data_IF_547261121386
#
_entry.id   IF_547261121386
#
_cell.length_a   1.000
_cell.length_b   1.000
_cell.length_c   1.000
_cell.angle_alpha   90.00
_cell.angle_beta   90.00
_cell.angle_gamma   90.00
#
_symmetry.space_group_name_H-M   'P 1'
#
loop_
_entity.id
_entity.type
_entity.pdbx_description
1 polymer ?
#
# COMPACT_ATOMS: atom_id res chain seq x y z
N UNK A 1 -31.02 0.05 14.70
CA UNK A 1 -31.03 0.23 13.04
C UNK A 1 -31.26 -0.98 12.22
N UNK A 2 -31.65 -0.66 10.82
CA UNK A 2 -32.08 -1.65 10.32
C UNK A 2 -30.98 -1.48 9.11
N UNK A 3 -30.38 -2.76 8.18
CA UNK A 3 -29.67 -2.82 7.28
C UNK A 3 -29.69 -1.87 6.17
N UNK A 4 -29.14 -1.42 5.48
CA UNK A 4 -29.44 -0.27 4.76
C UNK A 4 -28.27 -0.76 3.65
N UNK A 5 -28.73 -0.64 2.03
CA UNK A 5 -27.90 -0.37 0.70
C UNK A 5 -27.01 1.12 0.71
N UNK A 6 -27.75 1.91 1.72
CA UNK A 6 -26.92 3.44 1.82
C UNK A 6 -25.84 3.21 2.53
N UNK A 7 -24.59 3.88 1.84
CA UNK A 7 -23.35 4.04 2.75
C UNK A 7 -23.55 5.43 3.96
N UNK A 8 -24.62 6.00 3.55
CA UNK A 8 -24.83 6.73 4.80
C UNK A 8 -25.16 6.10 6.36
N UNK A 9 -25.71 4.83 5.91
CA UNK A 9 -26.22 3.77 6.79
C UNK A 9 -24.92 3.07 7.67
N UNK A 10 -24.01 2.73 6.60
CA UNK A 10 -22.42 2.41 7.30
C UNK A 10 -21.91 3.48 8.07
N UNK A 11 -21.71 4.76 7.98
CA UNK A 11 -21.40 5.88 8.40
C UNK A 11 -22.15 6.00 9.83
N UNK A 12 -23.44 6.21 10.23
CA UNK A 12 -24.12 6.39 10.80
C UNK A 12 -23.99 5.21 12.04
N UNK A 13 -23.82 3.96 11.66
CA UNK A 13 -23.47 2.57 12.45
C UNK A 13 -21.99 2.74 12.82
N UNK A 14 -20.84 3.21 12.38
CA UNK A 14 -19.33 3.81 12.44
C UNK A 14 -19.66 5.26 13.35
N UNK A 15 -20.30 5.93 13.42
CA UNK A 15 -20.06 7.53 14.19
C UNK A 15 -21.26 6.57 15.53
N UNK A 16 -22.23 6.18 15.31
CA UNK A 16 -22.99 5.39 17.00
C UNK A 16 -21.77 4.27 17.16
N UNK A 17 -20.80 3.15 17.16
CA UNK A 17 -19.96 2.48 17.97
C UNK A 17 -18.79 3.58 18.31
N UNK A 18 -18.40 4.46 17.47
CA UNK A 18 -17.55 5.27 18.33
C UNK A 18 -18.01 7.06 18.97
N UNK A 19 -19.18 6.27 19.59
CA UNK A 19 -19.50 7.52 20.01
C UNK A 19 -19.20 7.48 21.93
N UNK A 20 -18.56 8.65 22.49
CA UNK A 20 -17.81 8.38 24.01
C UNK A 20 -19.15 7.99 24.66
N UNK A 21 -19.16 6.96 25.77
CA UNK A 21 -19.83 6.83 26.63
C UNK A 21 -21.23 5.95 26.27
N UNK A 22 -21.39 5.91 24.66
CA UNK A 22 -22.77 5.06 24.52
C UNK A 22 -22.05 4.15 23.75
N UNK A 23 -20.90 3.86 22.47
CA UNK A 23 -20.50 3.50 21.67
C UNK A 23 -19.76 1.91 22.39
N UNK A 24 -19.30 1.22 21.62
CA UNK A 24 -18.83 0.03 21.56
C UNK A 24 -17.40 0.43 22.31
N UNK A 25 -16.77 0.24 23.46
CA UNK A 25 -15.44 -0.36 23.95
C UNK A 25 -14.49 -0.67 23.19
N UNK A 26 -14.43 -1.24 22.73
CA UNK A 26 -13.74 -2.02 21.66
C UNK A 26 -13.16 -0.99 20.46
N UNK A 27 -14.09 -0.42 20.05
CA UNK A 27 -14.04 0.48 18.89
C UNK A 27 -13.68 1.38 19.24
N UNK A 28 -14.07 1.88 20.35
CA UNK A 28 -13.55 3.63 20.86
C UNK A 28 -11.98 3.55 21.48
N UNK A 29 -11.28 2.41 21.58
CA UNK A 29 -9.68 2.22 22.11
C UNK A 29 -9.23 2.32 20.51
N UNK A 30 -9.50 1.98 19.64
CA UNK A 30 -8.89 1.62 18.31
C UNK A 30 -8.52 2.80 17.84
N UNK A 31 -7.15 3.19 17.37
CA UNK A 31 -6.15 4.23 16.64
C UNK A 31 -6.09 3.94 15.03
N UNK A 32 -5.67 4.51 14.66
CA UNK A 32 -4.64 4.50 13.28
C UNK A 32 -4.30 3.21 12.96
N UNK A 33 -3.29 3.36 13.93
CA UNK A 33 -2.03 2.07 13.71
C UNK A 33 -2.98 0.43 14.55
N UNK A 34 -3.45 0.65 15.20
CA UNK A 34 -4.12 -0.93 15.33
C UNK A 34 -5.38 -1.42 14.88
N UNK A 35 -5.47 -0.38 13.74
CA UNK A 35 -6.73 -0.69 12.68
C UNK A 35 -5.87 -1.18 11.34
N UNK A 36 -4.80 -0.33 11.17
CA UNK A 36 -3.83 -0.85 10.32
C UNK A 36 -3.65 -2.66 9.76
N UNK A 37 -3.28 -3.09 10.69
CA UNK A 37 -3.18 -4.55 10.50
C UNK A 37 -4.43 -5.18 9.70
N UNK A 38 -5.97 -4.91 9.95
CA UNK A 38 -7.07 -5.63 9.35
C UNK A 38 -6.81 -5.28 8.25
N UNK A 39 -6.54 -3.45 7.90
CA UNK A 39 -7.24 -3.28 6.42
C UNK A 39 -5.97 -4.15 5.31
N UNK A 40 -4.71 -4.36 6.05
CA UNK A 40 -4.22 -5.45 4.97
C UNK A 40 -5.05 -6.93 5.34
N UNK A 41 -5.43 -7.68 6.24
CA UNK A 41 -5.77 -8.53 6.00
C UNK A 41 -7.30 -9.00 5.15
N UNK A 42 -8.39 -7.85 5.57
CA UNK A 42 -9.58 -7.56 4.54
C UNK A 42 -8.99 -7.21 2.61
N UNK A 43 -7.55 -6.78 2.89
CA UNK A 43 -7.52 -6.87 0.88
C UNK A 43 -6.89 -8.01 0.37
N UNK A 44 -6.50 -8.93 1.56
CA UNK A 44 -6.06 -10.60 1.44
C UNK A 44 -7.13 -11.53 1.53
N UNK A 45 -8.27 -11.11 2.33
CA UNK A 45 -9.45 -11.66 2.03
C UNK A 45 -10.45 -11.22 0.57
N UNK A 46 -10.18 -10.42 0.14
CA UNK A 46 -10.89 -9.87 -0.81
C UNK A 46 -9.73 -10.52 -2.22
N UNK A 47 -9.05 -10.40 -1.93
CA UNK A 47 -7.88 -11.65 -3.14
C UNK A 47 -7.53 -12.65 -3.60
N UNK A 48 -8.19 -13.32 -1.93
CA UNK A 48 -8.48 -15.16 -1.73
C UNK A 48 -10.13 -15.41 -2.45
N UNK A 49 -10.84 -14.44 -2.25
CA UNK A 49 -12.17 -14.41 -2.70
C UNK A 49 -12.19 -14.54 -4.10
N UNK A 50 -11.80 -13.63 -4.73
CA UNK A 50 -11.20 -13.57 -6.27
C UNK A 50 -10.85 -15.00 -6.65
N UNK A 51 -9.56 -15.28 -6.28
CA UNK A 51 -8.80 -16.69 -6.27
C UNK A 51 -9.82 -17.45 -6.50
N UNK A 52 -10.00 -17.90 -5.91
CA UNK A 52 -11.42 -18.69 -5.50
C UNK A 52 -12.83 -18.57 -6.52
N UNK A 53 -12.74 -18.03 -7.19
CA UNK A 53 -14.17 -17.20 -7.97
C UNK A 53 -15.78 -17.26 -7.22
N UNK A 54 -15.30 -17.24 -5.29
CA UNK A 54 -16.61 -17.07 -4.82
C UNK A 54 -17.14 -15.49 -4.98
N UNK A 55 -18.55 -15.20 -5.87
CA UNK A 55 -18.61 -13.85 -6.12
C UNK A 55 -19.54 -13.74 -4.64
N UNK A 56 -19.92 -14.68 -3.98
CA UNK A 56 -20.78 -14.10 -2.64
C UNK A 56 -19.67 -13.46 -1.76
N UNK A 57 -18.53 -14.84 -1.29
CA UNK A 57 -17.57 -13.64 -0.23
C UNK A 57 -17.16 -12.79 -0.51
N UNK A 58 -16.78 -12.32 -2.18
CA UNK A 58 -15.90 -11.23 -2.56
C UNK A 58 -16.70 -10.02 -2.24
N UNK A 59 -18.20 -10.52 -1.83
CA UNK A 59 -18.87 -8.91 -1.83
C UNK A 59 -19.32 -8.89 -0.34
N UNK A 60 -18.94 -9.75 0.55
CA UNK A 60 -18.74 -9.92 2.40
C UNK A 60 -17.12 -8.68 2.43
N UNK A 61 -16.20 -9.50 1.73
CA UNK A 61 -14.53 -8.92 1.77
C UNK A 61 -14.85 -7.73 1.70
N UNK A 62 -15.53 -7.31 0.18
CA UNK A 62 -15.60 -5.97 -0.29
C UNK A 62 -16.05 -4.96 0.65
N UNK A 63 -17.34 -5.37 1.26
CA UNK A 63 -17.72 -4.67 2.49
C UNK A 63 -16.94 -4.44 3.83
N UNK A 64 -15.92 -5.60 4.50
CA UNK A 64 -15.08 -5.07 5.30
C UNK A 64 -13.66 -4.35 4.98
N UNK A 65 -13.44 -4.98 3.74
CA UNK A 65 -12.54 -3.49 2.84
C UNK A 65 -12.84 -2.14 3.56
N UNK A 66 -14.30 -1.90 2.76
CA UNK A 66 -14.86 -0.82 3.05
C UNK A 66 -15.41 -0.39 4.50
N UNK A 67 -15.52 -0.98 5.38
CA UNK A 67 -15.93 -0.61 6.94
C UNK A 67 -14.46 0.04 7.71
N UNK A 68 -13.28 -1.06 6.85
CA UNK A 68 -11.65 -0.07 6.94
C UNK A 68 -11.67 0.99 6.84
N UNK A 69 -12.36 1.88 5.55
CA UNK A 69 -11.77 2.99 4.86
C UNK A 69 -13.07 3.97 5.91
N UNK A 70 -14.15 3.62 6.19
CA UNK A 70 -15.26 4.50 7.13
C UNK A 70 -14.44 4.53 8.58
N UNK A 71 -14.09 3.25 8.90
CA UNK A 71 -13.39 3.54 10.33
C UNK A 71 -12.49 4.86 10.52
N UNK A 72 -11.41 4.11 9.31
CA UNK A 72 -9.68 5.53 9.63
C UNK A 72 -10.57 6.97 9.23
N UNK A 73 -11.64 7.21 8.20
CA UNK A 73 -12.34 8.29 8.04
C UNK A 73 -13.30 8.72 9.23
N UNK A 74 -13.43 8.03 10.30
CA UNK A 74 -14.49 8.57 11.36
C UNK A 74 -13.30 8.93 12.69
N UNK A 75 -12.27 8.06 12.64
CA UNK A 75 -11.36 8.56 13.33
C UNK A 75 -10.64 9.84 13.44
N UNK A 76 -10.37 9.82 11.50
CA UNK A 76 -9.32 11.16 11.40
C UNK A 76 -10.81 12.72 11.76
N UNK A 77 -12.16 12.61 11.13
CA UNK A 77 -13.09 13.31 11.54
C UNK A 77 -12.86 13.54 12.84
N UNK A 78 -13.03 12.63 14.01
CA UNK A 78 -12.70 12.87 15.23
C UNK A 78 -11.78 13.57 16.13
N UNK A 79 -10.41 13.54 15.32
CA UNK A 79 -9.13 14.94 15.08
C UNK A 79 -9.44 15.95 14.34
N UNK A 80 -10.56 16.04 13.82
CA UNK A 80 -10.72 17.42 13.32
C UNK A 80 -10.03 17.33 11.34
N UNK A 81 -9.54 16.44 11.50
CA UNK A 81 -8.35 16.38 9.83
C UNK A 81 -8.97 16.43 8.58
N UNK A 82 -10.10 15.09 8.43
CA UNK A 82 -11.57 14.68 7.21
C UNK A 82 -11.95 14.61 7.84
N UNK A 83 -13.05 14.21 6.80
CA UNK A 83 -14.45 13.01 7.31
C UNK A 83 -14.34 12.17 5.71
N UNK A 84 -15.37 10.98 5.75
CA UNK A 84 -15.54 10.49 4.62
C UNK A 84 -15.67 11.19 3.28
N UNK A 85 -16.41 11.88 3.22
CA UNK A 85 -16.77 12.73 2.07
C UNK A 85 -15.21 13.72 1.50
N UNK A 86 -14.44 13.65 2.63
CA UNK A 86 -13.02 14.26 1.80
C UNK A 86 -12.13 13.02 1.16
N UNK A 87 -12.40 11.51 1.85
CA UNK A 87 -11.98 10.55 0.83
C UNK A 87 -12.50 10.34 -0.44
N UNK A 88 -14.19 10.64 -0.22
CA UNK A 88 -14.43 10.29 -2.26
C UNK A 88 -14.34 11.22 -2.95
N UNK A 89 -14.10 12.67 -2.01
CA UNK A 89 -13.62 13.50 -3.32
C UNK A 89 -12.57 13.49 -3.62
N UNK A 90 -11.03 13.27 -2.71
CA UNK A 90 -10.12 12.61 -3.34
C UNK A 90 -9.80 11.79 -4.61
N UNK A 91 -10.56 10.45 -4.26
CA UNK A 91 -10.54 9.70 -5.26
C UNK A 91 -11.15 9.79 -6.59
N UNK A 92 -12.44 10.35 -6.32
CA UNK A 92 -13.15 10.71 -7.61
C UNK A 92 -12.58 12.24 -8.27
N UNK A 93 -11.84 13.25 -7.60
CA UNK A 93 -10.86 14.65 -8.52
C UNK A 93 -10.07 13.67 -9.26
N UNK A 94 -9.15 12.53 -8.32
CA UNK A 94 -7.97 12.15 -9.06
C UNK A 94 -8.54 11.20 -10.07
N UNK A 95 -9.47 10.20 -10.27
CA UNK A 95 -10.26 9.29 -11.36
C UNK A 95 -10.38 10.48 -12.70
N UNK A 96 -11.33 11.59 -12.42
CA UNK A 96 -11.29 12.55 -13.01
C UNK A 96 -10.26 12.93 -14.04
N UNK A 97 -9.08 13.44 -13.13
CA UNK A 97 -8.26 13.44 -13.58
C UNK A 97 -7.61 12.78 -14.11
N UNK A 98 -7.07 11.44 -13.98
CA UNK A 98 -6.74 10.39 -14.85
C UNK A 98 -7.18 10.20 -16.51
N UNK A 99 -8.46 10.16 -16.16
CA UNK A 99 -9.14 9.77 -17.48
C UNK A 99 -10.20 10.56 -18.44
N UNK A 100 -9.32 11.68 -18.67
CA UNK A 100 -9.72 13.00 -19.64
C UNK A 100 -10.03 12.56 -20.74
N UNK A 101 -10.02 11.52 -21.35
CA UNK A 101 -10.88 10.79 -22.50
C UNK A 101 -11.88 10.34 -21.82
N UNK A 102 -12.45 9.91 -21.05
CA UNK A 102 -13.23 9.71 -20.51
C UNK A 102 -14.44 10.99 -19.85
N UNK A 103 -13.84 11.78 -19.09
CA UNK A 103 -14.60 13.04 -18.50
C UNK A 103 -14.80 13.98 -19.27
N UNK A 104 -13.93 14.24 -20.52
CA UNK A 104 -13.20 15.40 -20.90
C UNK A 104 -14.16 15.32 -22.43
N UNK A 105 -14.34 16.18 -22.86
CA UNK A 105 -14.38 16.52 -24.25
C UNK A 105 -13.50 16.61 -25.64
N UNK A 106 -13.07 15.19 -25.92
CA UNK A 106 -11.96 14.45 -26.31
C UNK A 106 -12.87 14.19 -27.88
N UNK A 107 -12.64 14.62 -28.93
CA UNK A 107 -12.74 13.72 -30.54
C UNK A 107 -11.50 12.86 -30.75
N UNK A 108 -11.51 11.81 -30.65
CA UNK A 108 -10.24 10.87 -31.09
C UNK A 108 -10.56 9.61 -30.64
N UNK A 109 -10.19 8.45 -31.56
CA UNK A 109 -9.72 7.51 -31.09
C UNK A 109 -8.76 7.10 -30.03
N UNK A 110 -8.88 6.94 -29.01
CA UNK A 110 -7.34 6.85 -28.13
C UNK A 110 -7.53 5.23 -28.17
N UNK A 111 -5.92 4.69 -28.34
CA UNK A 111 -5.55 3.47 -27.85
C UNK A 111 -5.14 3.17 -26.28
N UNK A 112 -5.09 2.15 -25.69
CA UNK A 112 -4.35 1.64 -24.51
C UNK A 112 -2.99 2.43 -24.46
N UNK A 113 -1.85 2.59 -25.43
CA UNK A 113 -0.91 2.89 -25.34
C UNK A 113 -0.66 4.66 -24.91
N UNK A 114 -1.81 5.11 -25.73
CA UNK A 114 -1.96 6.72 -25.50
C UNK A 114 -2.91 6.87 -24.00
N UNK A 115 -3.47 6.53 -23.15
CA UNK A 115 -3.99 6.43 -22.32
C UNK A 115 -2.62 5.92 -20.91
N UNK A 116 -1.94 4.85 -21.27
CA UNK A 116 -0.82 4.85 -20.97
C UNK A 116 0.52 6.18 -20.47
N UNK A 117 0.94 6.51 -21.45
CA UNK A 117 1.40 7.69 -21.36
C UNK A 117 1.04 8.75 -21.08
N UNK A 118 -0.39 9.03 -21.16
CA UNK A 118 -0.84 10.02 -20.38
C UNK A 118 -0.77 9.74 -18.76
N UNK A 119 -1.16 9.02 -18.41
CA UNK A 119 -1.64 8.28 -17.13
C UNK A 119 0.24 8.53 -16.21
N UNK A 120 1.11 8.33 -17.31
CA UNK A 120 2.86 8.25 -17.02
C UNK A 120 3.00 9.87 -16.37
N UNK A 121 2.66 10.80 -17.36
CA UNK A 121 2.84 11.84 -17.25
C UNK A 121 1.50 12.63 -15.61
N UNK A 122 0.78 12.66 -15.92
CA UNK A 122 0.21 12.86 -14.58
C UNK A 122 0.15 12.48 -13.31
N UNK A 123 0.70 11.13 -13.10
CA UNK A 123 0.83 10.55 -11.65
C UNK A 123 2.39 11.22 -11.60
N UNK A 124 3.52 11.94 -12.75
CA UNK A 124 4.41 13.11 -12.39
C UNK A 124 4.48 14.18 -12.18
N UNK A 125 3.28 14.91 -12.52
CA UNK A 125 3.07 15.94 -12.02
C UNK A 125 2.02 15.75 -10.50
N UNK A 126 1.53 14.82 -10.29
CA UNK A 126 0.95 14.84 -9.12
C UNK A 126 2.25 14.56 -7.69
N UNK A 127 2.95 14.04 -8.43
CA UNK A 127 3.96 13.43 -7.51
C UNK A 127 4.86 15.17 -6.86
N UNK A 128 5.24 15.35 -8.28
CA UNK A 128 5.81 17.17 -8.19
C UNK A 128 4.26 17.92 -7.14
N UNK A 129 3.45 17.79 -7.34
CA UNK A 129 2.09 19.03 -6.64
C UNK A 129 2.32 18.18 -5.25
N UNK A 130 2.46 17.11 -4.82
CA UNK A 130 2.57 16.52 -3.36
C UNK A 130 3.96 16.81 -2.51
N UNK A 131 4.81 16.59 -3.61
CA UNK A 131 6.27 17.37 -3.17
C UNK A 131 6.35 18.64 -2.77
N UNK A 132 6.23 19.72 -3.45
CA UNK A 132 5.43 20.83 -3.40
C UNK A 132 4.39 21.55 -2.01
N UNK A 133 3.90 20.32 -1.80
CA UNK A 133 2.74 20.65 -0.69
C UNK A 133 3.42 19.85 0.68
N UNK A 134 4.41 19.55 0.87
CA UNK A 134 4.67 18.74 1.95
C UNK A 134 6.13 20.09 2.78
N UNK A 135 5.54 19.97 4.12
CA UNK A 135 6.35 21.21 4.69
C UNK A 135 8.08 20.67 5.00
N UNK A 136 8.57 21.67 5.00
CA UNK A 136 10.20 21.68 4.80
C UNK A 136 10.76 20.49 6.01
N UNK A 137 10.54 20.28 6.73
CA UNK A 137 10.77 19.43 7.96
C UNK A 137 10.39 17.78 7.46
N UNK A 138 9.23 17.77 6.84
CA UNK A 138 9.45 16.18 5.92
C UNK A 138 9.32 15.74 4.70
N UNK A 139 10.16 16.88 3.92
CA UNK A 139 10.89 17.08 2.95
C UNK A 139 12.46 15.95 3.54
N UNK A 140 12.05 14.49 3.73
CA UNK A 140 13.31 13.47 3.53
C UNK A 140 14.17 14.14 2.29
N UNK A 141 15.39 14.82 2.73
CA UNK A 141 16.11 15.61 1.95
C UNK A 141 17.34 14.29 0.91
N UNK A 142 16.80 13.46 0.90
CA UNK A 142 17.32 12.79 0.08
C UNK A 142 16.61 12.21 -1.31
N UNK A 143 17.19 12.82 -2.26
CA UNK A 143 16.85 12.60 -3.42
C UNK A 143 17.29 11.16 -4.43
N UNK A 144 17.12 10.31 -3.19
CA UNK A 144 17.49 8.90 -3.69
C UNK A 144 16.71 8.15 -4.26
N UNK A 145 16.93 7.37 -4.78
CA UNK A 145 15.76 7.06 -5.96
C UNK A 145 14.98 5.76 -5.25
N UNK A 146 15.80 5.23 -4.09
CA UNK A 146 14.48 3.69 -3.16
C UNK A 146 13.82 5.06 -2.38
N UNK A 147 13.67 6.18 -1.89
CA UNK A 147 12.54 7.43 -1.26
C UNK A 147 11.10 7.36 -1.75
N UNK A 148 10.68 6.45 -2.76
CA UNK A 148 9.63 6.74 -3.21
C UNK A 148 9.17 5.58 -3.33
N UNK A 149 9.86 4.52 -2.06
CA UNK A 149 9.17 2.98 -1.85
C UNK A 149 8.43 2.91 -0.40
N UNK A 150 7.54 2.72 -0.19
CA UNK A 150 6.74 2.88 0.83
C UNK A 150 7.17 1.85 1.78
N UNK A 151 7.61 2.05 2.88
CA UNK A 151 7.22 0.99 4.41
C UNK A 151 6.48 0.30 4.52
N UNK A 152 5.52 0.85 4.68
CA UNK A 152 4.32 0.22 4.98
C UNK A 152 3.17 -1.29 3.89
N UNK A 153 4.83 -1.90 3.30
CA UNK A 153 4.44 -2.63 2.38
C UNK A 153 4.49 -3.89 2.63
N UNK A 154 3.86 -5.35 2.53
CA UNK A 154 4.79 -6.52 2.73
C UNK A 154 6.38 -6.34 2.22
N UNK A 155 7.16 -6.97 3.35
CA UNK A 155 8.38 -7.29 3.46
C UNK A 155 8.73 -7.34 1.39
N UNK A 156 8.02 -8.86 1.14
CA UNK A 156 8.84 -9.59 -0.24
C UNK A 156 8.72 -8.32 -0.94
N UNK A 157 7.21 -7.83 -0.85
CA UNK A 157 6.84 -6.76 -1.82
C UNK A 157 7.68 -5.82 -2.29
N UNK A 158 8.03 -5.13 -0.93
CA UNK A 158 8.80 -4.01 -1.04
C UNK A 158 10.15 -4.10 -1.40
N UNK A 159 11.14 -5.76 -0.95
CA UNK A 159 11.88 -6.00 -1.66
C UNK A 159 12.15 -5.55 -3.16
N UNK A 160 11.27 -6.65 -3.69
CA UNK A 160 10.60 -6.35 -4.78
C UNK A 160 10.58 -5.06 -6.01
N UNK A 161 9.75 -3.95 -4.88
CA UNK A 161 9.88 -2.92 -5.80
C UNK A 161 11.28 -1.93 -5.44
N UNK A 162 12.24 -2.29 -4.75
CA UNK A 162 13.44 -1.59 -4.45
C UNK A 162 14.29 -2.28 -5.28
N UNK A 163 14.65 -3.10 -5.65
CA UNK A 163 15.50 -4.12 -6.75
C UNK A 163 14.51 -3.44 -7.72
N UNK A 164 13.74 -3.45 -8.41
CA UNK A 164 13.17 -2.95 -9.49
C UNK A 164 13.76 -1.45 -9.67
N UNK A 165 13.72 -0.49 -8.86
CA UNK A 165 14.13 0.82 -8.70
C UNK A 165 15.84 0.98 -8.49
N UNK A 166 16.27 -0.11 -8.33
CA UNK A 166 17.80 -0.39 -8.30
C UNK A 166 18.22 -0.80 -9.64
N UNK A 167 17.70 -1.75 -10.24
CA UNK A 167 17.81 -2.11 -11.82
C UNK A 167 17.64 -1.12 -13.06
N UNK A 168 16.51 0.03 -12.81
CA UNK A 168 16.55 0.83 -13.56
C UNK A 168 17.57 2.28 -13.24
N UNK A 169 18.84 2.14 -12.82
CA UNK A 169 19.93 2.45 -12.60
C UNK A 169 21.18 1.75 -13.07
N UNK A 170 20.90 0.70 -13.44
CA UNK A 170 21.77 -0.38 -13.60
C UNK A 170 22.05 -1.21 -12.48
N UNK A 171 22.28 -0.76 -11.23
CA UNK A 171 22.48 -1.89 -10.19
C UNK A 171 21.17 -3.22 -10.03
N UNK A 172 21.60 -4.44 -10.99
CA UNK A 172 21.11 -5.89 -11.18
C UNK A 172 22.15 -6.55 -11.43
N UNK A 173 21.77 -8.09 -11.26
CA UNK A 173 22.15 -9.00 -11.96
C UNK A 173 22.02 -9.25 -13.39
N UNK A 174 23.04 -9.91 -13.72
CA UNK A 174 22.35 -10.24 -15.44
C UNK A 174 22.50 -11.75 -15.29
N UNK A 175 23.44 -12.51 -14.01
CA UNK A 175 23.28 -13.75 -14.23
C UNK A 175 22.78 -14.46 -13.24
N UNK A 176 21.24 -15.16 -13.00
CA UNK A 176 20.54 -15.78 -12.10
C UNK A 176 21.56 -16.41 -10.99
N UNK A 177 22.81 -17.08 -11.68
CA UNK A 177 23.65 -17.62 -10.80
C UNK A 177 24.30 -16.57 -9.42
N UNK A 178 24.66 -15.41 -9.92
CA UNK A 178 25.03 -14.39 -9.17
C UNK A 178 24.04 -14.47 -7.69
N UNK A 179 22.76 -14.56 -7.95
CA UNK A 179 22.33 -14.24 -7.06
C UNK A 179 22.04 -15.48 -6.32
N UNK A 180 22.44 -17.11 -6.91
CA UNK A 180 22.79 -17.89 -6.30
C UNK A 180 23.69 -17.95 -5.34
N UNK A 181 24.98 -17.20 -5.58
CA UNK A 181 25.76 -16.99 -5.02
C UNK A 181 26.02 -15.96 -3.73
N UNK A 182 24.57 -15.28 -3.49
CA UNK A 182 24.86 -14.11 -2.76
C UNK A 182 23.87 -14.99 -1.89
N UNK A 183 22.73 -15.83 -2.13
CA UNK A 183 22.21 -16.85 -1.60
C UNK A 183 22.70 -17.61 -0.46
N UNK A 184 23.96 -18.36 -0.79
CA UNK A 184 24.64 -18.74 -0.48
C UNK A 184 25.83 -18.32 1.02
N UNK A 185 26.69 -16.75 -0.01
CA UNK A 185 26.75 -16.19 1.09
C UNK A 185 25.88 -15.71 2.39
N UNK A 186 24.91 -15.06 2.44
CA UNK A 186 24.12 -14.84 3.26
C UNK A 186 23.35 -15.85 4.70
N UNK A 187 23.90 -17.11 3.51
CA UNK A 187 23.48 -18.50 4.62
C UNK A 187 24.56 -18.70 5.71
N UNK A 188 25.89 -18.78 5.15
CA UNK A 188 27.46 -18.67 5.46
C UNK A 188 27.22 -17.58 6.56
N UNK A 189 26.99 -16.65 6.51
CA UNK A 189 27.25 -15.17 7.14
C UNK A 189 26.27 -15.29 8.37
N UNK A 190 24.90 -15.89 8.21
CA UNK A 190 23.56 -16.22 9.02
C UNK A 190 24.27 -17.61 9.74
N UNK A 191 25.50 -18.59 9.63
CA UNK A 191 26.22 -19.58 10.51
C UNK A 191 27.15 -18.77 10.76
N UNK A 192 27.87 -17.83 10.87
CA UNK A 192 28.86 -17.48 11.36
C UNK A 192 28.33 -16.25 12.29
N UNK A 193 27.38 -15.39 12.18
CA UNK A 193 26.75 -14.85 13.30
C UNK A 193 26.19 -15.65 14.54
N UNK A 194 25.41 -16.56 14.21
CA UNK A 194 25.08 -17.58 15.30
C UNK A 194 26.19 -18.39 15.97
N UNK A 195 27.77 -18.67 15.67
CA UNK A 195 28.78 -19.53 16.31
C UNK A 195 29.29 -17.92 17.02
N UNK A 196 29.14 -16.47 16.54
CA UNK A 196 29.50 -15.68 17.65
C UNK A 196 28.09 -15.23 18.21
N UNK A 197 27.06 -16.05 18.42
CA UNK A 197 26.00 -15.36 19.52
C UNK A 197 25.89 -13.91 19.29
N UNK A 198 25.79 -13.44 17.80
CA UNK A 198 25.63 -12.33 18.04
C UNK A 198 23.95 -11.86 16.98
N UNK A 199 23.24 -11.08 18.00
CA UNK A 199 21.39 -11.77 17.32
C UNK A 199 21.70 -10.37 16.31
N UNK A 200 22.10 -9.60 16.38
CA UNK A 200 21.94 -8.40 15.52
C UNK A 200 22.12 -8.72 14.03
N UNK A 201 23.44 -9.34 14.02
CA UNK A 201 23.87 -9.76 13.16
C UNK A 201 22.55 -11.11 12.32
N UNK A 202 22.89 -11.43 13.01
CA UNK A 202 22.28 -12.75 12.67
C UNK A 202 20.74 -12.29 12.00
N UNK A 203 19.78 -11.30 12.99
CA UNK A 203 18.51 -10.57 12.33
C UNK A 203 18.89 -10.27 11.00
N UNK A 204 20.11 -9.04 10.62
CA UNK A 204 20.59 -8.56 9.47
C UNK A 204 20.88 -9.23 8.44
N UNK A 205 21.46 -10.24 8.33
CA UNK A 205 22.21 -11.59 7.38
C UNK A 205 20.52 -12.11 7.14
N UNK A 206 19.77 -12.83 7.91
CA UNK A 206 18.42 -13.37 7.31
C UNK A 206 17.55 -12.54 6.83
N UNK A 207 17.33 -10.87 7.00
CA UNK A 207 16.61 -9.99 6.00
C UNK A 207 17.57 -9.74 4.72
N UNK A 208 18.61 -10.03 4.68
CA UNK A 208 19.59 -10.18 3.33
C UNK A 208 19.49 -11.47 2.50
N UNK A 209 19.56 -12.77 3.04
CA UNK A 209 18.72 -13.95 2.77
C UNK A 209 17.62 -13.79 2.18
N UNK A 210 16.47 -13.39 2.74
CA UNK A 210 15.19 -13.35 2.39
C UNK A 210 14.80 -12.81 1.64
N UNK A 211 15.81 -11.20 1.25
CA UNK A 211 15.68 -10.34 0.00
C UNK A 211 16.30 -10.77 -1.11
N UNK A 212 17.51 -11.40 -1.11
CA UNK A 212 18.08 -12.54 -2.15
C UNK A 212 17.12 -13.08 -2.57
N UNK A 213 16.44 -14.12 -2.02
CA UNK A 213 15.42 -15.07 -2.61
C UNK A 213 14.95 -14.43 -3.57
N UNK A 214 13.76 -13.57 -2.78
CA UNK A 214 12.78 -12.82 -3.04
C UNK A 214 13.68 -11.93 -5.09
N UNK A 215 14.73 -11.68 -4.58
CA UNK A 215 15.51 -10.90 -6.28
C UNK A 215 15.86 -12.14 -6.75
N UNK A 216 16.05 -13.16 -6.40
CA UNK A 216 16.29 -14.72 -7.37
C UNK A 216 14.76 -14.86 -8.06
N UNK A 217 13.83 -14.82 -7.34
CA UNK A 217 12.42 -15.33 -8.05
C UNK A 217 11.82 -14.33 -9.32
N UNK A 218 12.39 -13.18 -9.21
CA UNK A 218 11.99 -12.05 -10.29
C UNK A 218 12.63 -12.09 -11.55
N UNK A 219 14.07 -12.87 -11.37
CA UNK A 219 15.04 -13.60 -12.48
C UNK A 219 14.74 -14.73 -13.41
N UNK A 220 13.57 -15.53 -12.83
CA UNK A 220 13.20 -16.10 -13.31
C UNK A 220 12.39 -16.64 -14.17
#
# INVERSE_FOLDING_TARGET
>A
MLPSRDIKGLLEIMAALRTPGTGCPWDLEQSFASIAPYTIEEAYEVTDAIARGDLPDLCEELGDLLLQVVFHARMAEEQGAFAFADVVEAITRKMIRRHPHVFADKDGVITPEHVKGAWERIKAEEKAERAARRPPDQITTNGSLLSGVKAGQPALSRAMELQRKASSVGFDWNDPREVLRKIREEADEIEAALDHGDADALADETGDLLFALEIGRAHV
#
